data_IF_888450147193
#
_entry.id   IF_888450147193
#
_cell.length_a   1.000
_cell.length_b   1.000
_cell.length_c   1.000
_cell.angle_alpha   90.00
_cell.angle_beta   90.00
_cell.angle_gamma   90.00
#
_symmetry.space_group_name_H-M   'P 1'
#
loop_
_entity.id
_entity.type
_entity.pdbx_description
1 polymer ?
#
# COMPACT_ATOMS: atom_id res chain seq x y z
N UNK A 1 -9.17 -34.80 49.43
CA UNK A 1 -9.06 -35.07 48.02
C UNK A 1 -9.38 -34.07 47.24
N UNK A 2 -8.16 -33.36 46.69
CA UNK A 2 -7.57 -31.99 46.17
C UNK A 2 -8.32 -32.26 44.85
N UNK A 3 -8.77 -31.50 44.06
CA UNK A 3 -8.94 -31.42 42.63
C UNK A 3 -8.30 -29.97 42.36
N UNK A 4 -6.75 -29.85 41.87
CA UNK A 4 -6.59 -29.52 40.77
C UNK A 4 -6.61 -29.97 39.74
N UNK A 5 -6.63 -29.26 38.30
CA UNK A 5 -7.00 -28.00 37.97
C UNK A 5 -6.65 -27.71 36.43
N UNK A 6 -7.84 -27.86 35.91
CA UNK A 6 -8.37 -27.44 34.73
C UNK A 6 -7.86 -26.19 34.08
N UNK A 7 -6.43 -26.39 33.48
CA UNK A 7 -5.66 -25.75 33.35
C UNK A 7 -6.34 -24.92 31.62
N UNK A 8 -6.66 -23.44 31.75
CA UNK A 8 -6.41 -22.18 30.65
C UNK A 8 -6.32 -23.05 29.66
N UNK A 9 -7.73 -23.26 28.44
CA UNK A 9 -7.60 -23.00 27.14
C UNK A 9 -7.77 -21.64 26.92
N UNK A 10 -7.36 -20.67 26.65
CA UNK A 10 -7.29 -19.29 26.28
C UNK A 10 -8.81 -19.19 25.36
N UNK A 11 -10.15 -18.61 25.51
CA UNK A 11 -11.16 -18.35 24.81
C UNK A 11 -10.93 -18.01 23.59
N UNK A 12 -10.81 -18.97 22.74
CA UNK A 12 -10.66 -18.86 20.88
C UNK A 12 -11.47 -18.06 20.14
N UNK A 13 -12.37 -17.32 21.31
CA UNK A 13 -13.46 -16.11 20.38
C UNK A 13 -12.97 -15.20 20.52
N UNK A 14 -12.49 -14.62 21.74
CA UNK A 14 -11.72 -13.60 21.71
C UNK A 14 -10.57 -13.28 20.80
N UNK A 15 -9.68 -14.07 20.64
CA UNK A 15 -8.81 -13.81 19.40
C UNK A 15 -9.22 -13.58 18.23
N UNK A 16 -10.30 -14.36 17.37
CA UNK A 16 -10.92 -14.27 16.44
C UNK A 16 -11.75 -12.91 16.33
N UNK A 17 -12.38 -12.51 17.57
CA UNK A 17 -13.06 -11.28 17.58
C UNK A 17 -12.08 -10.03 17.23
N UNK A 18 -10.81 -9.95 17.72
CA UNK A 18 -9.78 -9.39 17.61
C UNK A 18 -9.02 -8.99 16.05
N UNK A 19 -8.88 -10.15 15.79
CA UNK A 19 -8.78 -9.98 14.13
C UNK A 19 -9.77 -9.41 13.43
N UNK A 20 -10.74 -9.41 13.51
CA UNK A 20 -12.19 -9.08 12.86
C UNK A 20 -12.15 -7.46 12.91
N UNK A 21 -12.14 -7.18 14.22
CA UNK A 21 -11.74 -5.54 14.55
C UNK A 21 -10.46 -5.21 13.90
N UNK A 22 -9.58 -5.46 13.52
CA UNK A 22 -8.57 -5.02 12.80
C UNK A 22 -8.83 -4.84 11.46
N UNK A 23 -9.64 -6.01 10.89
CA UNK A 23 -10.31 -5.53 9.95
C UNK A 23 -11.11 -4.41 9.30
N UNK A 24 -11.73 -4.11 10.45
CA UNK A 24 -12.79 -2.91 10.61
C UNK A 24 -12.62 -1.74 10.55
N UNK A 25 -11.56 -1.53 11.46
CA UNK A 25 -10.20 -0.68 12.06
C UNK A 25 -8.90 0.10 10.94
N UNK A 26 -8.83 -1.28 10.01
CA UNK A 26 -7.51 -0.39 8.55
C UNK A 26 -6.56 -0.71 8.87
N UNK A 27 -6.18 -1.78 9.09
CA UNK A 27 -5.23 -2.45 9.28
C UNK A 27 -4.21 -3.38 8.50
N UNK A 28 -5.25 -3.92 7.32
CA UNK A 28 -4.55 -5.11 6.65
C UNK A 28 -5.47 -4.70 5.03
N UNK A 29 -4.86 -3.44 4.74
CA UNK A 29 -4.69 -3.71 2.89
C UNK A 29 -6.41 -3.90 2.03
N UNK A 30 -7.58 -3.46 2.23
CA UNK A 30 -8.15 -3.48 1.57
C UNK A 30 -8.69 -2.53 0.52
N UNK A 31 -7.88 -1.05 1.05
CA UNK A 31 -8.54 -0.17 -0.34
C UNK A 31 -6.89 0.33 -0.89
N UNK A 32 -7.77 -0.36 -2.03
CA UNK A 32 -6.78 -0.21 -3.59
C UNK A 32 -7.26 0.59 -4.43
N UNK A 33 -6.57 1.59 -5.25
CA UNK A 33 -6.36 2.49 -5.90
C UNK A 33 -5.21 2.34 -7.12
N UNK A 34 -6.51 2.86 -8.12
CA UNK A 34 -5.86 2.80 -9.65
C UNK A 34 -4.82 3.76 -10.09
N UNK A 35 -4.02 3.85 -10.27
CA UNK A 35 -2.72 5.04 -10.48
C UNK A 35 -2.43 4.70 -12.23
N UNK A 36 -2.09 6.19 -12.60
CA UNK A 36 -1.24 6.20 -13.86
C UNK A 36 0.62 6.44 -13.26
N UNK A 37 1.22 5.93 -13.95
CA UNK A 37 2.52 5.87 -13.15
C UNK A 37 3.50 5.72 -14.34
N UNK A 38 4.54 6.36 -14.15
CA UNK A 38 5.94 5.73 -15.49
C UNK A 38 6.02 4.75 -15.70
N UNK A 39 5.66 3.84 -16.72
CA UNK A 39 6.54 2.81 -16.96
C UNK A 39 7.71 1.99 -16.73
N UNK A 40 8.70 3.12 -16.55
CA UNK A 40 10.12 3.13 -16.64
C UNK A 40 10.69 4.14 -16.54
N UNK A 41 11.78 4.91 -15.86
CA UNK A 41 12.51 5.53 -15.67
C UNK A 41 12.42 6.27 -16.68
N UNK A 42 13.36 6.07 -17.34
CA UNK A 42 13.39 7.01 -19.05
C UNK A 42 12.00 6.52 -19.83
N UNK A 43 10.81 7.19 -19.43
CA UNK A 43 9.74 7.09 -19.93
C UNK A 43 9.64 8.16 -21.27
N UNK A 44 10.77 8.75 -21.87
CA UNK A 44 10.36 9.56 -23.44
C UNK A 44 9.09 10.39 -23.19
N UNK A 45 8.23 10.99 -22.41
CA UNK A 45 7.45 11.14 -22.20
C UNK A 45 5.67 10.80 -22.76
N UNK A 46 6.27 8.94 -23.03
CA UNK A 46 5.45 8.33 -23.63
C UNK A 46 5.02 7.20 -22.81
N UNK A 47 5.83 6.44 -22.00
CA UNK A 47 5.36 5.48 -21.19
C UNK A 47 5.42 5.23 -20.03
N UNK A 48 3.58 5.50 -19.77
CA UNK A 48 2.89 4.87 -18.78
C UNK A 48 2.53 3.72 -18.78
N UNK A 49 1.95 3.06 -17.22
CA UNK A 49 1.13 2.10 -17.05
C UNK A 49 0.43 2.31 -16.12
N UNK A 50 -1.01 1.90 -16.32
CA UNK A 50 -2.11 1.79 -15.38
C UNK A 50 -1.61 0.41 -13.99
N UNK A 51 -2.29 0.96 -12.97
CA UNK A 51 -0.95 0.33 -11.71
C UNK A 51 -2.56 -0.16 -10.40
N UNK A 52 -2.81 -0.77 -10.19
CA UNK A 52 -3.68 -1.13 -8.64
C UNK A 52 -2.85 -1.35 -8.12
N UNK A 53 -2.83 -1.00 -6.36
CA UNK A 53 -1.71 -1.45 -5.91
C UNK A 53 -2.78 -1.01 -4.29
N UNK A 54 -2.67 -1.60 -3.00
CA UNK A 54 -2.90 -1.29 -2.14
C UNK A 54 -2.55 -0.10 -1.53
N UNK A 55 -3.16 1.08 -1.28
CA UNK A 55 -3.14 2.20 -1.05
C UNK A 55 -2.46 2.76 0.49
N UNK A 56 -1.23 1.89 0.55
CA UNK A 56 -0.72 2.07 1.89
C UNK A 56 0.76 2.20 1.51
N UNK A 57 1.70 3.19 2.34
CA UNK A 57 2.91 3.76 2.08
C UNK A 57 3.71 2.24 2.63
N UNK A 58 4.71 2.16 1.38
CA UNK A 58 5.67 1.14 1.56
C UNK A 58 6.85 1.08 2.19
N UNK A 59 6.44 1.95 3.00
CA UNK A 59 8.09 2.38 4.28
C UNK A 59 7.42 2.24 5.48
N UNK A 60 6.48 2.46 5.51
CA UNK A 60 5.32 2.27 7.29
C UNK A 60 3.78 1.31 6.97
N UNK A 61 3.22 1.50 6.05
CA UNK A 61 2.40 0.58 6.04
C UNK A 61 0.95 1.95 6.22
N UNK A 62 1.49 3.04 6.48
CA UNK A 62 0.13 4.23 6.60
C UNK A 62 -0.39 4.45 5.65
N UNK A 63 -1.61 5.45 5.47
CA UNK A 63 -2.00 5.84 3.96
C UNK A 63 -1.04 6.60 3.27
N UNK A 64 -1.35 6.07 2.17
CA UNK A 64 -1.36 7.37 1.12
C UNK A 64 -1.78 8.50 0.68
N UNK A 65 -1.22 9.41 0.19
CA UNK A 65 -1.71 10.76 0.29
C UNK A 65 -2.95 10.75 -0.89
N UNK A 66 -4.15 11.76 -1.20
CA UNK A 66 -5.46 11.22 -2.64
C UNK A 66 -4.39 11.38 -4.07
N UNK A 67 -4.35 10.82 -4.84
CA UNK A 67 -4.11 10.56 -6.67
C UNK A 67 -4.37 11.68 -7.14
N UNK A 68 -3.52 12.86 -7.65
CA UNK A 68 -2.94 13.92 -8.13
C UNK A 68 -2.29 14.53 -9.70
N UNK A 69 -3.19 14.74 -10.56
CA UNK A 69 -2.62 14.67 -11.90
C UNK A 69 -1.48 15.70 -11.46
N UNK A 70 0.00 15.26 -12.07
CA UNK A 70 1.06 15.65 -11.97
C UNK A 70 1.96 15.77 -13.29
N UNK A 71 2.65 16.07 -13.75
CA UNK A 71 3.86 16.07 -14.67
C UNK A 71 4.98 15.28 -14.10
N UNK A 72 5.42 14.36 -15.19
CA UNK A 72 6.59 13.64 -14.79
C UNK A 72 7.86 14.30 -15.90
N UNK A 73 8.82 14.56 -15.91
CA UNK A 73 10.07 14.98 -16.76
C UNK A 73 10.97 13.62 -16.75
N UNK A 74 11.08 13.53 -18.60
CA UNK A 74 12.49 12.86 -18.80
C UNK A 74 13.16 13.87 -19.74
N UNK A 75 14.07 14.35 -19.12
CA UNK A 75 15.03 15.61 -20.02
C UNK A 75 13.48 16.27 -20.16
N UNK A 76 13.57 17.32 -21.20
CA UNK A 76 12.79 17.87 -22.04
C UNK A 76 11.20 16.67 -22.58
N UNK A 77 11.00 16.06 -21.83
CA UNK A 77 10.17 15.17 -22.59
C UNK A 77 9.44 15.55 -21.09
N UNK A 78 7.20 15.21 -20.90
CA UNK A 78 6.72 15.36 -20.04
C UNK A 78 5.60 14.11 -20.31
N UNK A 79 5.07 13.69 -19.05
CA UNK A 79 4.36 12.53 -19.31
C UNK A 79 3.44 12.98 -17.98
N UNK A 80 1.84 12.85 -18.28
CA UNK A 80 1.00 13.40 -17.38
C UNK A 80 1.01 11.43 -16.49
N UNK A 81 0.72 11.73 -15.42
CA UNK A 81 0.80 10.69 -14.45
C UNK A 81 -0.16 11.11 -13.07
N UNK A 82 -0.20 10.31 -11.98
CA UNK A 82 -0.50 10.41 -10.89
C UNK A 82 0.57 10.19 -9.99
N UNK A 83 0.32 11.48 -9.20
CA UNK A 83 1.40 11.69 -7.58
C UNK A 83 0.69 11.87 -6.53
N UNK A 84 0.99 11.41 -5.51
CA UNK A 84 0.71 11.92 -4.12
C UNK A 84 1.53 12.47 -2.88
N UNK A 85 1.30 12.57 -1.83
CA UNK A 85 1.55 13.13 -0.94
C UNK A 85 1.70 12.34 0.32
N UNK A 86 2.21 11.67 0.87
CA UNK A 86 1.94 10.75 2.28
C UNK A 86 2.03 11.61 3.35
N UNK A 87 0.96 11.63 4.15
CA UNK A 87 0.68 12.14 5.32
C UNK A 87 1.83 12.13 6.21
N UNK A 88 2.51 10.48 6.23
CA UNK A 88 3.61 9.67 7.36
C UNK A 88 4.90 10.82 6.78
N UNK A 89 5.26 11.73 5.73
CA UNK A 89 6.04 12.18 5.65
C UNK A 89 7.18 11.89 4.63
N UNK A 90 7.08 10.35 4.24
CA UNK A 90 7.75 9.54 3.00
C UNK A 90 7.50 9.68 2.05
N UNK A 91 8.48 9.68 0.70
CA UNK A 91 8.41 9.41 -0.64
C UNK A 91 8.78 8.17 -0.75
N UNK A 92 7.79 7.50 -1.99
CA UNK A 92 7.64 6.53 -2.71
C UNK A 92 8.09 6.78 -3.91
N UNK A 93 9.14 6.34 -4.18
CA UNK A 93 9.58 6.40 -5.70
C UNK A 93 8.93 5.55 -6.64
N UNK A 94 9.02 5.90 -8.02
CA UNK A 94 8.00 4.99 -8.79
C UNK A 94 8.54 3.74 -8.97
N UNK A 95 10.17 3.53 -8.99
CA UNK A 95 10.60 2.47 -9.10
C UNK A 95 10.29 1.40 -8.35
N UNK A 96 10.11 1.81 -6.74
CA UNK A 96 9.87 0.66 -5.71
C UNK A 96 8.67 0.50 -6.26
N UNK A 97 7.46 1.32 -6.49
CA UNK A 97 6.27 0.67 -6.54
C UNK A 97 6.12 -0.59 -8.01
N UNK A 98 7.21 0.06 -9.04
CA UNK A 98 7.11 -0.96 -10.04
C UNK A 98 7.50 -2.49 -9.66
N UNK A 99 8.59 -2.08 -8.69
CA UNK A 99 9.24 -2.84 -8.18
C UNK A 99 8.56 -4.50 -7.46
N UNK A 100 7.75 -3.58 -6.58
CA UNK A 100 6.70 -4.09 -5.52
C UNK A 100 5.40 -4.85 -6.39
N UNK A 101 4.97 -4.52 -7.13
CA UNK A 101 4.53 -5.11 -8.43
C UNK A 101 4.73 -6.19 -9.41
N UNK A 102 6.03 -6.23 -9.45
CA UNK A 102 6.51 -7.21 -10.10
C UNK A 102 7.02 -8.30 -9.68
N UNK A 103 7.01 -7.96 -8.14
CA UNK A 103 7.53 -9.44 -7.01
C UNK A 103 5.90 -9.67 -6.70
N UNK A 104 4.89 -9.23 -6.96
CA UNK A 104 3.69 -9.49 -6.53
C UNK A 104 2.90 -10.68 -7.71
N UNK A 105 3.12 -10.88 -8.62
CA UNK A 105 3.01 -11.25 -10.44
C UNK A 105 3.62 -12.42 -10.50
#
# INVERSE_FOLDING_TARGET
MNPLHLHDIPDTGAALAAVNAAHATGIIGTDTRTVMIPARDEHEGHYSMIVTLPWACLHCGGPRGEPSWTTSWDGSRRLNIHGWENPCGHTEKYSAIRARINEEG
#
